data_IF_955405614385
#
_entry.id   IF_955405614385
#
_cell.length_a   1.000
_cell.length_b   1.000
_cell.length_c   1.000
_cell.angle_alpha   90.00
_cell.angle_beta   90.00
_cell.angle_gamma   90.00
#
_symmetry.space_group_name_H-M   'P 1'
#
loop_
_entity.id
_entity.type
_entity.pdbx_description
1 polymer ?
#
# COMPACT_ATOMS: atom_id res chain seq x y z
N UNK A 1 -17.89 30.95 -21.02
CA UNK A 1 -17.84 30.84 -19.67
C UNK A 1 -16.41 29.85 -19.84
N UNK A 2 -15.75 30.35 -18.36
CA UNK A 2 -14.27 29.55 -18.65
C UNK A 2 -14.43 27.95 -17.69
N UNK A 3 -13.86 26.80 -18.64
CA UNK A 3 -13.81 25.71 -18.43
C UNK A 3 -13.88 25.50 -16.27
N UNK A 4 -14.40 24.30 -15.74
CA UNK A 4 -13.98 24.15 -14.22
C UNK A 4 -12.83 24.11 -14.19
N UNK A 5 -12.69 24.56 -13.13
CA UNK A 5 -10.46 23.91 -12.85
C UNK A 5 -10.81 22.94 -11.98
N UNK A 6 -10.17 22.08 -11.86
CA UNK A 6 -9.64 20.75 -11.18
C UNK A 6 -8.73 20.74 -10.30
N UNK A 7 -8.07 20.76 -9.09
CA UNK A 7 -6.89 20.74 -8.19
C UNK A 7 -6.35 19.42 -7.78
N UNK A 8 -5.27 19.30 -7.72
CA UNK A 8 -4.61 17.87 -7.29
C UNK A 8 -3.80 18.32 -6.07
N UNK A 9 -3.33 17.49 -5.11
CA UNK A 9 -2.17 17.80 -4.46
C UNK A 9 -1.46 16.30 -4.67
N UNK A 10 -0.03 16.31 -4.47
CA UNK A 10 0.59 14.82 -4.39
C UNK A 10 1.66 15.20 -3.53
N UNK A 11 1.67 14.26 -2.71
CA UNK A 11 3.00 13.72 -1.67
C UNK A 11 4.07 12.62 -1.58
N UNK A 12 5.24 13.22 -2.19
CA UNK A 12 6.15 11.55 -2.42
C UNK A 12 7.53 12.17 -1.76
N UNK A 13 7.47 12.07 -0.36
CA UNK A 13 8.45 12.43 0.15
C UNK A 13 9.29 11.12 0.17
N UNK A 14 10.71 11.41 0.43
CA UNK A 14 11.31 10.17 1.18
C UNK A 14 11.35 9.55 2.09
N UNK A 15 10.65 10.02 3.27
CA UNK A 15 10.29 9.24 4.59
C UNK A 15 9.00 8.69 3.80
N UNK A 16 8.12 8.40 3.10
CA UNK A 16 7.12 7.77 3.16
C UNK A 16 8.00 6.62 2.18
N UNK A 17 7.98 5.53 3.15
CA UNK A 17 8.78 4.37 2.66
C UNK A 17 8.75 3.56 3.60
N UNK A 18 8.92 2.08 3.34
CA UNK A 18 8.84 0.85 4.38
C UNK A 18 10.09 0.12 3.36
N UNK A 19 10.61 -0.28 4.56
CA UNK A 19 11.30 -1.93 4.13
C UNK A 19 10.84 -3.26 4.27
N UNK A 20 10.70 -4.12 3.34
CA UNK A 20 10.15 -5.32 3.66
C UNK A 20 10.84 -6.73 2.98
N UNK A 21 10.20 -7.73 3.37
CA UNK A 21 10.45 -8.71 2.80
C UNK A 21 9.25 -9.61 2.15
N UNK A 22 9.44 -10.25 0.85
CA UNK A 22 8.45 -10.72 0.21
C UNK A 22 9.04 -11.43 -1.00
N UNK A 23 7.63 -12.53 -1.66
CA UNK A 23 8.08 -13.19 -2.76
C UNK A 23 6.50 -13.47 -3.54
N UNK A 24 7.12 -12.75 -4.54
CA UNK A 24 6.03 -13.18 -5.56
C UNK A 24 5.76 -15.10 -5.76
N UNK A 25 4.78 -15.37 -5.62
CA UNK A 25 4.10 -16.55 -5.98
C UNK A 25 2.93 -16.16 -6.65
N UNK A 26 2.33 -17.03 -7.71
CA UNK A 26 1.25 -17.62 -8.87
C UNK A 26 1.31 -18.95 -9.46
N UNK A 27 0.23 -19.56 -9.44
CA UNK A 27 0.22 -20.94 -10.07
C UNK A 27 1.81 -21.30 -11.04
N UNK A 28 2.25 -22.24 -10.73
CA UNK A 28 3.25 -22.49 -11.45
C UNK A 28 4.74 -21.57 -11.43
N UNK A 29 4.61 -20.68 -10.41
CA UNK A 29 5.66 -20.16 -9.98
C UNK A 29 5.83 -19.51 -9.15
N UNK A 30 7.15 -19.26 -8.64
CA UNK A 30 7.53 -18.55 -7.31
C UNK A 30 9.03 -18.42 -7.36
N UNK A 31 9.20 -17.22 -6.89
CA UNK A 31 10.20 -16.29 -6.53
C UNK A 31 11.18 -16.46 -5.68
N UNK A 32 12.73 -16.79 -5.68
CA UNK A 32 13.30 -16.72 -4.08
C UNK A 32 12.86 -15.14 -3.37
N UNK A 33 13.10 -15.54 -2.41
CA UNK A 33 12.48 -14.43 -0.86
C UNK A 33 14.03 -13.56 -0.89
N UNK A 34 13.11 -12.39 -0.85
CA UNK A 34 13.97 -11.43 -1.08
C UNK A 34 13.66 -9.66 -0.57
N UNK A 35 13.82 -8.96 -0.92
CA UNK A 35 13.00 -7.31 0.01
C UNK A 35 13.64 -6.05 -0.68
N UNK A 36 12.73 -5.25 -0.66
CA UNK A 36 12.39 -3.82 -0.87
C UNK A 36 12.73 -2.63 -0.12
N UNK A 37 13.14 -1.53 -0.63
CA UNK A 37 12.59 -0.51 0.15
C UNK A 37 11.29 0.05 -0.46
N UNK A 38 10.78 0.18 -0.77
CA UNK A 38 9.43 0.62 -1.04
C UNK A 38 9.18 2.19 -1.00
N UNK A 39 9.13 2.56 -1.98
CA UNK A 39 8.46 4.27 -1.51
C UNK A 39 7.04 4.20 -2.08
N UNK A 40 6.25 5.15 -1.42
CA UNK A 40 4.89 5.48 -1.57
C UNK A 40 5.03 6.89 -2.00
N UNK A 41 3.98 6.95 -2.84
CA UNK A 41 3.27 8.75 -2.71
C UNK A 41 1.72 8.45 -2.90
N UNK A 42 1.28 9.78 -2.91
CA UNK A 42 -0.08 9.84 -2.38
C UNK A 42 -0.55 10.99 -3.57
N UNK A 43 -1.46 11.06 -4.32
CA UNK A 43 -1.72 12.03 -4.77
C UNK A 43 -3.69 12.30 -4.47
N UNK A 44 -4.26 13.38 -4.02
CA UNK A 44 -5.74 13.59 -3.53
C UNK A 44 -6.16 14.43 -4.57
N UNK A 45 -7.59 14.54 -5.50
CA UNK A 45 -8.15 15.24 -5.83
C UNK A 45 -9.71 15.73 -5.15
N UNK A 46 -9.24 17.00 -4.84
CA UNK A 46 -11.01 17.34 -3.83
C UNK A 46 -11.03 18.58 -4.61
N UNK A 47 -12.30 19.52 -4.23
CA UNK A 47 -12.47 20.90 -4.22
C UNK A 47 -11.29 21.43 -3.65
N UNK A 48 -11.53 22.69 -3.69
CA UNK A 48 -11.15 24.05 -3.40
C UNK A 48 -11.52 24.15 -2.54
N UNK A 49 -11.10 24.40 -1.51
CA UNK A 49 -11.78 24.76 -0.23
C UNK A 49 -11.56 26.22 0.08
N UNK A 50 -11.97 26.86 1.18
CA UNK A 50 -12.19 28.50 1.25
C UNK A 50 -10.88 29.07 1.79
N UNK A 51 -10.44 27.97 2.62
CA UNK A 51 -9.23 28.03 2.80
C UNK A 51 -7.54 27.97 2.12
N UNK A 52 -8.32 27.67 0.34
CA UNK A 52 -7.19 27.55 -0.44
C UNK A 52 -6.94 26.78 -0.72
N UNK A 53 -7.02 25.34 0.16
CA UNK A 53 -6.65 24.33 0.06
C UNK A 53 -7.35 23.09 -0.74
N UNK A 54 -7.00 22.31 -1.35
CA UNK A 54 -7.37 20.85 -1.89
C UNK A 54 -7.50 19.95 -0.60
N UNK A 55 -6.40 19.80 0.09
CA UNK A 55 -6.23 19.31 1.59
C UNK A 55 -5.14 19.38 2.11
N UNK A 56 -4.95 19.77 3.49
CA UNK A 56 -3.93 20.15 3.95
C UNK A 56 -2.71 18.67 3.47
N UNK A 57 -1.74 19.09 3.23
CA UNK A 57 -0.25 18.61 2.89
C UNK A 57 0.44 17.58 4.13
N UNK A 58 -0.20 18.35 5.53
CA UNK A 58 0.35 17.36 6.68
C UNK A 58 -0.45 16.29 7.24
N UNK A 59 -1.98 16.24 6.99
CA UNK A 59 -2.94 15.58 7.07
C UNK A 59 -2.33 13.92 6.25
N UNK A 60 -2.22 14.41 5.14
CA UNK A 60 -2.02 13.38 3.66
C UNK A 60 -0.36 12.61 4.30
N UNK A 61 0.75 13.73 4.81
CA UNK A 61 2.02 13.30 5.06
C UNK A 61 1.79 12.30 6.10
N UNK A 62 1.06 12.55 7.10
CA UNK A 62 0.65 11.82 8.80
C UNK A 62 -0.16 10.85 8.56
N UNK A 63 -1.22 10.43 7.45
CA UNK A 63 -1.58 8.98 7.41
C UNK A 63 -1.01 8.38 6.35
N UNK A 64 -0.42 8.67 5.16
CA UNK A 64 0.40 8.21 4.60
C UNK A 64 1.66 7.42 5.79
N UNK A 65 2.30 8.42 6.07
CA UNK A 65 3.15 8.05 6.88
C UNK A 65 3.00 6.85 7.55
N UNK A 66 1.73 6.60 8.58
CA UNK A 66 1.55 5.67 9.55
C UNK A 66 0.71 4.53 8.74
N UNK A 67 0.73 4.58 7.78
CA UNK A 67 0.54 2.84 7.24
C UNK A 67 1.89 2.87 6.00
N UNK A 68 2.94 3.26 5.85
CA UNK A 68 4.00 2.58 5.80
C UNK A 68 4.66 2.11 6.63
N UNK A 69 4.40 2.73 7.91
CA UNK A 69 5.16 2.18 9.44
C UNK A 69 4.52 1.14 9.58
N UNK A 70 3.30 0.56 9.43
CA UNK A 70 2.62 -1.45 9.65
C UNK A 70 3.20 -1.89 9.14
N UNK A 71 3.87 -1.39 7.50
CA UNK A 71 4.58 -2.41 7.08
C UNK A 71 5.76 -2.78 6.68
N UNK A 72 6.48 -1.68 7.70
CA UNK A 72 8.10 -1.47 7.88
C UNK A 72 8.27 -2.43 8.43
N UNK A 73 10.00 -3.01 8.43
CA UNK A 73 10.79 -4.30 8.83
C UNK A 73 9.60 -5.38 9.27
N UNK A 74 8.80 -5.67 7.87
CA UNK A 74 8.04 -7.01 8.53
C UNK A 74 8.48 -7.92 6.75
N UNK A 75 7.99 -8.98 6.64
CA UNK A 75 7.65 -10.32 5.97
C UNK A 75 6.10 -10.02 5.45
N UNK A 76 5.61 -9.63 4.13
CA UNK A 76 4.68 -9.25 3.74
C UNK A 76 4.45 -10.57 2.94
N UNK A 77 3.06 -11.18 2.94
CA UNK A 77 2.55 -12.98 2.94
C UNK A 77 0.58 -12.25 2.37
N UNK A 78 0.68 -12.65 1.24
CA UNK A 78 -0.76 -12.30 0.78
C UNK A 78 -1.30 -13.65 1.21
N UNK A 79 -2.76 -13.10 2.20
CA UNK A 79 -3.29 -14.23 2.52
C UNK A 79 -4.65 -14.92 1.31
N UNK A 80 -4.59 -14.24 0.83
CA UNK A 80 -5.51 -14.57 -0.46
C UNK A 80 -4.82 -15.25 -1.31
N UNK A 81 -3.56 -15.54 -1.70
CA UNK A 81 -2.81 -16.36 -2.53
C UNK A 81 -4.06 -17.44 -2.81
N UNK A 82 -4.05 -18.02 -3.87
CA UNK A 82 -4.41 -19.08 -4.62
C UNK A 82 -3.23 -20.31 -4.41
N UNK A 83 -1.86 -20.06 -4.23
CA UNK A 83 -0.98 -20.84 -4.60
C UNK A 83 -0.19 -21.26 -3.30
N UNK A 84 -0.24 -20.08 -2.11
CA UNK A 84 0.16 -20.46 -1.04
C UNK A 84 -0.99 -20.64 0.34
N UNK A 85 -0.35 -21.40 1.02
CA UNK A 85 -1.13 -22.16 1.93
C UNK A 85 -0.39 -21.66 3.25
N UNK A 86 -1.13 -21.21 4.50
CA UNK A 86 -0.68 -20.02 5.26
C UNK A 86 -1.04 -20.67 6.09
N UNK A 87 -0.51 -20.87 7.56
CA UNK A 87 -0.96 -21.16 8.41
C UNK A 87 -0.38 -20.76 9.74
N UNK A 88 -1.18 -19.97 10.94
CA UNK A 88 -0.92 -18.75 11.79
C UNK A 88 -1.28 -19.64 13.22
N UNK A 89 0.04 -19.32 13.99
CA UNK A 89 -0.03 -19.97 14.96
C UNK A 89 0.50 -18.44 15.95
N UNK A 90 0.05 -18.74 17.71
CA UNK A 90 0.67 -17.62 17.80
C UNK A 90 2.07 -17.00 18.19
N UNK A 91 3.09 -18.49 18.12
CA UNK A 91 4.61 -17.63 17.20
C UNK A 91 4.90 -17.14 16.31
N UNK A 92 4.56 -18.21 15.20
CA UNK A 92 4.66 -18.15 13.80
C UNK A 92 3.80 -18.23 12.86
N UNK A 93 3.81 -17.82 11.08
CA UNK A 93 3.28 -18.23 10.66
C UNK A 93 4.08 -18.86 8.99
N UNK A 94 3.57 -20.33 9.04
CA UNK A 94 3.96 -20.97 8.34
C UNK A 94 3.44 -21.07 6.46
N UNK A 95 3.95 -21.04 6.03
CA UNK A 95 4.48 -20.97 4.38
C UNK A 95 4.86 -21.96 3.93
N UNK A 96 3.67 -22.68 2.86
CA UNK A 96 3.60 -23.76 1.84
C UNK A 96 3.14 -23.47 0.50
N UNK A 97 4.72 -23.90 -0.36
CA UNK A 97 4.49 -23.23 -1.73
C UNK A 97 3.54 -24.59 -2.39
N UNK A 98 3.27 -24.60 -3.85
CA UNK A 98 2.57 -25.78 -4.81
C UNK A 98 4.03 -26.84 -4.71
N UNK A 99 5.18 -25.99 -5.00
CA UNK A 99 6.49 -27.15 -4.93
C UNK A 99 6.69 -27.75 -3.56
N UNK A 100 5.91 -27.35 -2.49
CA UNK A 100 6.08 -28.03 -1.14
C UNK A 100 7.02 -27.58 -0.73
N UNK A 101 7.73 -26.41 -0.77
CA UNK A 101 9.00 -25.01 -0.26
C UNK A 101 8.26 -24.69 1.09
N UNK A 102 8.76 -24.66 1.88
CA UNK A 102 8.32 -24.22 3.65
C UNK A 102 9.23 -23.16 3.68
N UNK A 103 8.43 -22.35 4.63
CA UNK A 103 8.97 -20.99 5.54
C UNK A 103 8.45 -21.18 6.52
N UNK A 104 8.96 -20.42 7.91
CA UNK A 104 8.65 -20.15 8.69
C UNK A 104 9.26 -18.52 9.42
N UNK A 105 8.02 -17.96 9.37
CA UNK A 105 8.57 -16.37 10.41
C UNK A 105 7.81 -16.50 11.62
N UNK A 106 8.34 -15.93 12.30
CA UNK A 106 8.08 -15.37 14.00
C UNK A 106 6.54 -14.24 13.40
N UNK A 107 5.51 -14.57 14.02
CA UNK A 107 4.43 -14.02 13.73
C UNK A 107 4.32 -12.46 14.29
N UNK A 108 5.89 -12.23 14.80
CA UNK A 108 5.13 -10.58 14.28
C UNK A 108 6.15 -9.86 13.54
N UNK A 109 6.49 -10.83 12.57
CA UNK A 109 7.54 -10.38 11.61
C UNK A 109 6.45 -10.50 10.25
N UNK A 110 5.46 -10.75 10.73
CA UNK A 110 4.34 -10.98 9.53
C UNK A 110 3.47 -9.91 9.55
N UNK A 111 3.08 -9.47 8.42
CA UNK A 111 1.72 -9.60 7.56
C UNK A 111 1.16 -9.48 6.72
N UNK A 112 0.20 -10.47 7.29
CA UNK A 112 -0.56 -10.87 6.17
C UNK A 112 -1.44 -10.24 5.72
N UNK A 113 -1.64 -10.04 4.58
CA UNK A 113 -2.06 -8.76 4.01
C UNK A 113 -3.43 -8.69 3.25
N UNK A 114 -4.82 -9.02 3.16
CA UNK A 114 -5.65 -9.20 2.53
C UNK A 114 -5.82 -8.50 0.83
N UNK A 115 -5.00 -9.33 0.38
CA UNK A 115 -4.19 -9.65 -1.04
C UNK A 115 -4.02 -11.08 -1.99
N UNK A 116 -3.99 -11.05 -2.90
CA UNK A 116 -3.74 -12.72 -3.31
C UNK A 116 -2.44 -12.41 -3.78
N UNK A 117 -1.33 -10.94 -4.39
CA UNK A 117 -0.33 -11.09 -4.66
C UNK A 117 0.40 -9.90 -3.70
N UNK A 118 1.98 -10.23 -3.49
CA UNK A 118 2.21 -9.51 -2.83
C UNK A 118 3.61 -8.34 -3.80
N UNK A 119 2.32 -7.90 -4.85
CA UNK A 119 2.63 -6.79 -6.62
C UNK A 119 3.14 -5.63 -5.59
N UNK A 120 3.59 -4.80 -5.86
CA UNK A 120 3.60 -3.42 -6.62
C UNK A 120 2.45 -3.04 -6.41
N UNK A 121 1.48 -3.33 -7.47
CA UNK A 121 0.24 -3.13 -7.87
C UNK A 121 -0.75 -3.21 -6.86
N UNK A 122 -0.76 -4.93 -6.27
CA UNK A 122 -1.75 -5.03 -5.08
C UNK A 122 -1.50 -4.49 -3.74
N UNK A 123 -0.26 -4.04 -3.07
CA UNK A 123 0.25 -3.04 -2.40
C UNK A 123 -0.23 -1.82 -2.93
N UNK A 124 -0.22 -1.33 -3.85
CA UNK A 124 -0.80 0.41 -4.04
C UNK A 124 -1.74 0.00 -3.92
N UNK A 125 -3.25 -0.99 -4.23
CA UNK A 125 -4.50 -0.83 -4.07
C UNK A 125 -5.03 -1.31 -2.41
N UNK A 126 -4.20 -2.62 -1.80
CA UNK A 126 -3.88 -1.83 -0.39
C UNK A 126 -3.85 -0.82 0.24
N UNK A 127 -3.06 -0.10 -0.07
CA UNK A 127 -2.42 1.01 0.45
C UNK A 127 -3.60 2.38 -0.07
N UNK A 128 -4.26 2.24 -0.98
CA UNK A 128 -5.19 3.39 -1.32
C UNK A 128 -6.44 2.81 -0.54
N UNK A 129 -7.30 1.58 -0.20
CA UNK A 129 -8.38 1.75 0.31
C UNK A 129 -7.90 2.13 1.83
N UNK A 130 -6.80 1.77 2.78
CA UNK A 130 -6.88 2.12 3.71
C UNK A 130 -6.58 3.41 4.00
N UNK A 131 -5.75 4.40 3.02
CA UNK A 131 -5.87 5.48 2.34
C UNK A 131 -7.19 6.53 2.71
N UNK A 132 -7.82 5.87 1.58
CA UNK A 132 -9.37 6.54 1.64
C UNK A 132 -10.42 6.34 2.94
N UNK A 133 -9.98 5.05 3.84
CA UNK A 133 -10.32 4.83 4.99
C UNK A 133 -10.16 6.15 6.01
N UNK A 134 -9.10 6.69 6.17
CA UNK A 134 -8.41 7.10 7.07
C UNK A 134 -8.75 8.32 6.69
N UNK A 135 -8.55 9.13 5.60
CA UNK A 135 -9.00 10.32 5.39
C UNK A 135 -10.56 10.28 4.80
N UNK A 136 -11.48 10.00 4.87
CA UNK A 136 -12.74 9.96 4.58
C UNK A 136 -13.35 10.63 6.62
N UNK A 137 -12.74 10.09 7.56
CA UNK A 137 -12.66 10.48 9.03
C UNK A 137 -12.33 11.80 9.06
N UNK A 138 -11.05 11.97 7.82
CA UNK A 138 -10.37 13.27 8.85
C UNK A 138 -10.56 14.93 7.40
N UNK A 139 -11.14 14.38 6.36
CA UNK A 139 -10.98 15.41 5.34
C UNK A 139 -12.12 16.66 5.71
N UNK A 140 -12.68 16.87 6.79
CA UNK A 140 -13.60 18.20 7.29
C UNK A 140 -14.67 18.26 5.92
N UNK A 141 -15.41 17.42 5.52
CA UNK A 141 -16.60 17.33 4.62
C UNK A 141 -15.92 17.69 3.50
N UNK A 142 -14.88 17.90 2.78
CA UNK A 142 -14.30 18.15 1.45
C UNK A 142 -14.97 17.20 0.56
N UNK A 143 -15.52 17.46 -1.02
CA UNK A 143 -15.79 16.29 -1.64
C UNK A 143 -13.93 15.68 -2.59
N UNK A 144 -13.62 14.73 -2.32
CA UNK A 144 -12.69 13.88 -2.12
C UNK A 144 -13.49 13.14 -4.17
N UNK A 145 -12.41 13.68 -4.88
CA UNK A 145 -12.86 13.52 -6.28
C UNK A 145 -11.97 12.42 -6.84
N UNK A 146 -10.98 12.15 -6.47
CA UNK A 146 -10.55 10.76 -6.49
C UNK A 146 -9.64 10.43 -5.41
N UNK A 147 -8.54 9.43 -5.34
CA UNK A 147 -7.22 9.06 -5.01
C UNK A 147 -6.61 7.96 -5.57
N UNK A 148 -5.28 8.30 -5.53
CA UNK A 148 -4.58 7.74 -6.21
C UNK A 148 -3.29 7.26 -5.54
N UNK A 149 -2.30 6.05 -5.03
CA UNK A 149 -1.47 5.51 -4.27
C UNK A 149 -0.56 5.02 -5.47
N UNK A 150 1.20 5.24 -5.50
CA UNK A 150 2.37 4.74 -5.98
C UNK A 150 2.84 3.52 -4.67
N UNK A 151 3.11 2.93 -5.62
CA UNK A 151 4.58 2.31 -5.10
C UNK A 151 5.32 1.71 -5.89
N UNK A 152 6.68 2.12 -5.57
CA UNK A 152 7.90 1.86 -6.17
C UNK A 152 8.83 0.62 -5.39
N UNK A 153 9.14 -0.21 -6.00
CA UNK A 153 9.69 -1.96 -5.56
C UNK A 153 11.65 -1.01 -5.93
N UNK A 154 11.51 -0.19 -6.45
CA UNK A 154 13.00 0.15 -7.10
C UNK A 154 13.09 1.41 -7.95
N UNK A 155 14.24 2.19 -7.78
CA UNK A 155 14.10 3.57 -8.95
C UNK A 155 13.66 3.26 -9.92
N UNK A 156 12.54 4.15 -10.73
CA UNK A 156 12.53 4.00 -12.30
C UNK A 156 10.78 2.45 -12.28
N UNK A 157 11.18 2.23 -10.93
CA UNK A 157 10.14 0.97 -11.26
C UNK A 157 8.69 1.47 -10.14
N UNK A 158 7.54 1.82 -10.79
CA UNK A 158 6.48 1.83 -9.78
C UNK A 158 4.89 1.21 -10.19
N UNK A 159 4.36 1.03 -9.75
CA UNK A 159 3.00 0.61 -9.46
C UNK A 159 2.02 2.11 -9.17
N UNK A 160 0.69 1.88 -10.03
CA UNK A 160 -0.10 2.51 -9.27
C UNK A 160 -1.22 2.12 -9.59
N UNK A 161 -2.36 2.40 -8.05
CA UNK A 161 -3.20 2.34 -8.05
C UNK A 161 -4.19 3.39 -7.84
N UNK A 162 -5.48 4.11 -8.88
CA UNK A 162 -6.35 5.27 -8.62
C UNK A 162 -7.81 4.47 -8.29
N UNK A 163 -8.62 5.48 -7.44
CA UNK A 163 -10.17 5.41 -7.52
C UNK A 163 -10.94 6.70 -7.48
N UNK A 164 -11.89 6.33 -8.27
CA UNK A 164 -12.60 8.07 -8.12
C UNK A 164 -13.79 7.86 -7.07
N UNK A 165 -13.99 8.89 -6.23
CA UNK A 165 -14.36 9.04 -5.17
C UNK A 165 -16.49 9.25 -5.03
#
# INVERSE_FOLDING_TARGET
MSAPRRYSVVVAKDYLKFAAAHFIAYPGFREPLHGHNYQVSVRVEADLGPDGYVLDFGLVKRVAKALCEELDERVLLPERSDCLILTRTEDAVEVRTEAGHRFRFPAADVRLLPIAHSSAEELAAYLLARLRKALRGEAGGRGLAALEVGVAEAPGQAAYCRETC
#
